data_IF_017019314540
#
_entry.id   IF_017019314540
#
_cell.length_a   1.000
_cell.length_b   1.000
_cell.length_c   1.000
_cell.angle_alpha   90.00
_cell.angle_beta   90.00
_cell.angle_gamma   90.00
#
_symmetry.space_group_name_H-M   'P 1'
#
loop_
_entity.id
_entity.type
_entity.pdbx_description
1 polymer ?
#
# COMPACT_ATOMS: atom_id res chain seq x y z
N UNK A 1 40.39 42.67 19.74
CA UNK A 1 39.00 42.87 18.97
C UNK A 1 39.12 41.81 18.00
N UNK A 2 40.03 41.21 17.47
CA UNK A 2 40.27 39.46 16.66
C UNK A 2 39.45 38.15 16.94
N UNK A 3 39.63 38.24 18.07
CA UNK A 3 38.97 36.74 18.79
C UNK A 3 37.55 36.65 18.51
N UNK A 4 36.96 38.44 18.58
CA UNK A 4 35.49 37.97 18.92
C UNK A 4 34.99 37.98 17.56
N UNK A 5 35.53 38.52 16.23
CA UNK A 5 34.49 37.93 14.57
C UNK A 5 34.73 36.47 14.20
N UNK A 6 35.23 35.67 15.16
CA UNK A 6 36.11 34.58 14.49
C UNK A 6 34.87 33.68 15.06
N UNK A 7 34.29 33.87 15.95
CA UNK A 7 33.24 33.29 17.01
C UNK A 7 32.29 33.33 16.27
N UNK A 8 31.71 34.76 15.78
CA UNK A 8 30.19 34.92 15.08
C UNK A 8 30.33 34.55 13.80
N UNK A 9 31.41 34.39 13.24
CA UNK A 9 31.69 33.60 11.69
C UNK A 9 30.89 31.97 11.82
N UNK A 10 31.68 31.23 13.14
CA UNK A 10 31.71 30.23 13.12
C UNK A 10 29.59 29.61 13.39
N UNK A 11 29.09 30.51 14.33
CA UNK A 11 28.20 30.62 14.64
C UNK A 11 27.13 30.59 13.20
N UNK A 12 27.53 31.90 12.45
CA UNK A 12 26.53 32.07 11.03
C UNK A 12 26.92 30.89 9.90
N UNK A 13 28.10 30.41 10.48
CA UNK A 13 28.04 29.29 9.38
C UNK A 13 27.44 27.73 9.70
N UNK A 14 27.00 27.41 11.05
CA UNK A 14 26.20 26.21 11.61
C UNK A 14 24.83 26.47 11.30
N UNK A 15 24.41 27.92 11.42
CA UNK A 15 22.73 28.32 10.99
C UNK A 15 22.62 28.21 9.86
N UNK A 16 23.42 27.43 8.37
CA UNK A 16 23.11 27.69 7.72
C UNK A 16 23.06 26.04 6.77
N UNK A 17 23.40 25.13 7.63
CA UNK A 17 22.71 23.68 7.81
C UNK A 17 20.77 23.48 7.36
N UNK A 18 20.41 24.13 6.70
CA UNK A 18 19.15 23.84 6.52
C UNK A 18 18.46 22.61 6.92
N UNK A 19 17.45 23.22 7.87
CA UNK A 19 16.28 22.45 8.02
C UNK A 19 15.53 22.32 6.84
N UNK A 20 16.15 20.57 6.74
CA UNK A 20 15.04 20.12 5.18
C UNK A 20 13.93 19.65 6.11
N UNK A 21 13.20 20.39 6.05
CA UNK A 21 11.44 20.52 6.32
C UNK A 21 10.84 19.22 5.31
N UNK A 22 11.41 18.15 6.15
CA UNK A 22 10.58 16.41 5.62
C UNK A 22 9.49 17.16 4.93
N UNK A 23 9.00 17.10 3.99
CA UNK A 23 7.90 17.32 3.06
C UNK A 23 7.00 16.44 3.61
N UNK A 24 5.83 17.08 4.65
CA UNK A 24 4.52 16.29 4.93
C UNK A 24 4.05 15.00 3.69
N UNK A 25 3.78 13.71 4.34
CA UNK A 25 3.66 12.90 3.30
C UNK A 25 2.24 12.87 2.31
N UNK A 26 1.55 13.15 1.66
CA UNK A 26 0.57 13.50 0.71
C UNK A 26 -0.30 12.12 0.36
N UNK A 27 -1.08 11.98 1.19
CA UNK A 27 -2.15 10.83 0.34
C UNK A 27 -3.56 11.49 -0.31
N UNK A 28 -3.55 11.05 -1.26
CA UNK A 28 -4.61 11.63 -2.46
C UNK A 28 -5.71 10.52 -2.25
N UNK A 29 -6.74 10.37 -2.75
CA UNK A 29 -8.30 9.89 -2.91
C UNK A 29 -8.80 10.27 -4.25
N UNK A 30 -9.54 9.77 -4.84
CA UNK A 30 -9.80 9.06 -5.93
C UNK A 30 -11.54 9.85 -5.92
N UNK A 31 -12.25 11.11 -5.66
CA UNK A 31 -13.73 11.23 -5.99
C UNK A 31 -14.51 11.20 -7.69
N UNK A 32 -13.58 11.05 -8.53
CA UNK A 32 -13.93 11.70 -10.04
C UNK A 32 -14.80 10.55 -10.35
N UNK A 33 -14.24 9.26 -9.94
CA UNK A 33 -14.94 8.03 -11.11
C UNK A 33 -15.87 7.17 -10.12
N UNK A 34 -16.44 7.92 -9.41
CA UNK A 34 -18.28 7.72 -9.27
C UNK A 34 -18.03 7.04 -7.51
N UNK A 35 -17.19 7.09 -6.95
CA UNK A 35 -16.23 6.92 -5.57
C UNK A 35 -17.42 7.73 -4.43
N UNK A 36 -17.47 7.48 -3.16
CA UNK A 36 -18.40 8.44 -2.45
C UNK A 36 -17.78 8.97 -1.35
N UNK A 37 -17.63 10.29 -1.33
CA UNK A 37 -17.11 11.07 -0.21
C UNK A 37 -17.82 10.32 1.06
N UNK A 38 -18.97 10.43 1.12
CA UNK A 38 -19.16 10.05 2.42
C UNK A 38 -18.73 9.84 3.43
N UNK A 39 -18.15 8.92 3.71
CA UNK A 39 -17.36 7.94 4.36
C UNK A 39 -15.42 8.57 4.38
N UNK A 40 -15.14 9.16 3.76
CA UNK A 40 -13.96 9.98 4.08
C UNK A 40 -14.15 11.10 4.93
N UNK A 41 -15.38 11.50 5.17
CA UNK A 41 -15.39 12.86 6.14
C UNK A 41 -16.60 12.33 7.30
N UNK A 42 -17.27 11.59 7.23
CA UNK A 42 -17.73 10.92 8.22
C UNK A 42 -17.18 9.35 9.24
N UNK A 43 -17.11 9.45 10.38
CA UNK A 43 -17.20 8.55 11.28
C UNK A 43 -18.33 7.48 11.33
N UNK A 44 -18.68 6.36 10.37
CA UNK A 44 -19.64 5.93 10.94
C UNK A 44 -19.31 4.35 11.77
N UNK A 45 -19.71 4.86 13.07
CA UNK A 45 -19.09 4.12 14.48
C UNK A 45 -20.16 2.65 14.23
N UNK A 46 -21.43 2.73 13.82
CA UNK A 46 -21.94 1.76 13.56
C UNK A 46 -23.10 2.03 12.52
N UNK A 47 -23.18 0.57 11.54
CA UNK A 47 -24.07 0.97 10.42
C UNK A 47 -25.37 0.51 11.06
N UNK A 48 -26.42 1.04 10.63
CA UNK A 48 -27.99 1.36 10.88
C UNK A 48 -28.45 2.17 12.16
N UNK A 49 -27.21 2.80 12.77
CA UNK A 49 -27.82 3.83 13.70
C UNK A 49 -27.26 5.04 13.61
N UNK A 50 -27.26 5.99 13.53
CA UNK A 50 -27.21 8.17 13.66
C UNK A 50 -25.37 7.75 13.28
N UNK A 51 -25.23 7.81 12.53
CA UNK A 51 -23.83 7.77 12.29
C UNK A 51 -23.33 9.01 12.39
N UNK A 52 -22.58 9.38 13.90
CA UNK A 52 -21.99 11.00 14.25
C UNK A 52 -20.76 11.28 12.99
N UNK A 53 -20.98 12.03 12.13
CA UNK A 53 -20.01 12.20 11.29
C UNK A 53 -18.92 13.50 12.17
N UNK A 54 -18.37 12.28 12.15
CA UNK A 54 -17.07 12.46 12.51
C UNK A 54 -15.34 12.29 11.40
N UNK A 55 -15.94 12.79 10.47
CA UNK A 55 -14.52 12.80 9.50
C UNK A 55 -13.81 11.95 8.94
N UNK A 56 -14.55 10.13 9.51
CA UNK A 56 -13.46 9.16 8.78
C UNK A 56 -12.20 8.82 8.79
N UNK A 57 -11.69 8.62 8.02
CA UNK A 57 -10.20 8.51 7.73
C UNK A 57 -9.00 9.55 7.82
N UNK A 58 -10.00 11.04 7.30
CA UNK A 58 -8.95 12.03 7.13
C UNK A 58 -8.79 12.50 8.49
N UNK A 59 -9.89 12.35 9.36
CA UNK A 59 -9.06 12.96 10.35
C UNK A 59 -8.76 11.85 11.72
N UNK A 60 -8.97 10.81 11.03
CA UNK A 60 -8.02 9.82 12.21
C UNK A 60 -6.82 9.71 12.08
N UNK A 61 -6.09 9.40 10.75
CA UNK A 61 -4.97 9.49 10.17
C UNK A 61 -4.15 10.80 9.97
N UNK A 62 -4.25 11.29 10.90
CA UNK A 62 -3.50 12.75 11.24
C UNK A 62 -2.37 13.45 10.62
N UNK A 63 -1.43 12.49 10.52
CA UNK A 63 0.33 12.47 10.26
C UNK A 63 0.82 12.70 8.91
N UNK A 64 -0.47 12.51 8.19
CA UNK A 64 -0.31 12.76 6.34
C UNK A 64 -1.06 14.22 6.39
N UNK A 65 -0.84 14.28 5.10
CA UNK A 65 -1.63 15.46 4.37
C UNK A 65 -2.40 14.96 3.18
N UNK A 66 -3.85 15.08 3.90
CA UNK A 66 -5.04 14.94 2.99
C UNK A 66 -4.74 15.43 1.87
N UNK A 67 -5.21 14.57 0.65
CA UNK A 67 -5.95 15.23 -0.86
C UNK A 67 -6.87 15.04 -1.63
N UNK A 68 -7.54 15.20 -2.62
CA UNK A 68 -8.40 14.61 -3.32
C UNK A 68 -8.35 15.15 -4.84
N UNK A 69 -9.05 14.61 -5.66
CA UNK A 69 -9.49 14.77 -7.04
C UNK A 69 -10.85 14.39 -7.16
N UNK A 70 -11.47 15.33 -7.50
CA UNK A 70 -13.16 15.33 -7.22
C UNK A 70 -13.64 16.76 -7.56
N UNK A 71 -15.26 16.75 -6.99
CA UNK A 71 -16.05 18.20 -7.63
C UNK A 71 -15.35 19.25 -6.73
N UNK A 72 -14.45 20.42 -6.67
CA UNK A 72 -13.89 21.45 -6.11
C UNK A 72 -14.93 21.50 -4.61
N UNK A 73 -16.05 21.83 -5.11
CA UNK A 73 -17.10 22.18 -4.14
C UNK A 73 -17.17 20.86 -2.71
N UNK A 74 -16.28 20.01 -2.61
CA UNK A 74 -16.20 18.73 -1.55
C UNK A 74 -14.68 19.18 -0.63
N UNK A 75 -14.48 20.49 -1.43
CA UNK A 75 -13.22 20.68 -0.10
C UNK A 75 -13.56 21.40 1.17
N UNK A 76 -14.87 21.90 0.62
CA UNK A 76 -14.96 22.78 2.27
C UNK A 76 -16.13 21.88 2.80
N UNK A 77 -16.51 20.86 2.57
CA UNK A 77 -17.00 19.86 3.44
C UNK A 77 -15.65 18.81 3.84
N UNK A 78 -15.04 18.62 3.18
CA UNK A 78 -14.03 17.98 3.73
C UNK A 78 -12.43 18.30 4.28
N UNK A 79 -12.50 19.77 3.98
CA UNK A 79 -11.61 20.15 4.52
C UNK A 79 -9.97 19.56 4.45
N UNK A 80 -9.97 19.32 3.12
CA UNK A 80 -8.55 18.73 2.79
C UNK A 80 -7.84 19.44 1.07
N UNK A 81 -6.88 19.05 0.51
CA UNK A 81 -6.84 20.20 -0.44
C UNK A 81 -7.71 19.08 -1.89
N UNK A 82 -7.63 19.90 -2.52
CA UNK A 82 -8.18 20.04 -3.76
C UNK A 82 -7.17 19.68 -4.77
N UNK A 83 -7.34 18.53 -5.90
CA UNK A 83 -5.85 18.65 -6.72
C UNK A 83 -6.62 18.50 -8.31
N UNK A 84 -7.84 18.76 -8.28
CA UNK A 84 -8.55 18.93 -9.86
C UNK A 84 -9.71 18.08 -10.15
N UNK A 85 -10.29 18.42 -10.84
CA UNK A 85 -11.45 17.20 -11.50
C UNK A 85 -10.92 16.16 -12.41
N UNK A 86 -9.63 15.85 -12.50
CA UNK A 86 -9.04 15.16 -13.56
C UNK A 86 -7.79 15.03 -12.66
N UNK A 87 -7.37 13.51 -13.03
CA UNK A 87 -5.57 12.89 -12.28
C UNK A 87 -5.25 13.37 -13.45
N UNK A 88 -4.02 14.10 -12.94
CA UNK A 88 -2.80 14.27 -14.60
C UNK A 88 -1.76 14.31 -13.66
N UNK A 89 -0.54 14.01 -14.59
CA UNK A 89 0.92 14.10 -13.89
C UNK A 89 1.52 15.10 -12.78
N UNK A 90 0.55 16.12 -13.89
CA UNK A 90 1.37 17.79 -12.90
C UNK A 90 0.58 18.00 -11.21
N UNK A 91 -0.76 17.00 -11.30
CA UNK A 91 -1.42 16.98 -9.77
C UNK A 91 -0.66 15.79 -9.23
N UNK A 92 -0.46 14.78 -9.55
CA UNK A 92 -0.13 13.86 -8.52
C UNK A 92 1.96 14.17 -8.61
N UNK A 93 2.62 15.02 -8.95
CA UNK A 93 3.84 15.33 -8.80
C UNK A 93 4.42 15.08 -7.30
N UNK A 94 3.58 15.70 -6.36
CA UNK A 94 3.68 15.49 -4.79
C UNK A 94 2.86 14.37 -4.11
N UNK A 95 2.32 14.04 -4.82
CA UNK A 95 1.31 12.99 -4.23
C UNK A 95 2.52 11.64 -3.90
N UNK A 96 2.39 11.26 -2.84
CA UNK A 96 3.00 10.20 -2.60
C UNK A 96 2.62 8.74 -2.67
N UNK A 97 0.91 8.73 -1.93
CA UNK A 97 0.06 7.80 -2.05
C UNK A 97 -1.28 8.30 -2.57
N UNK A 98 -1.85 7.18 -3.62
CA UNK A 98 -3.15 6.89 -4.32
C UNK A 98 -3.86 6.55 -3.77
N UNK A 99 -5.03 6.35 -3.59
CA UNK A 99 -5.77 5.36 -3.40
C UNK A 99 -7.14 5.71 -4.11
N UNK A 100 -7.43 4.57 -5.25
CA UNK A 100 -8.14 4.73 -6.13
C UNK A 100 -9.30 3.94 -5.37
N UNK A 101 -10.45 4.43 -4.55
CA UNK A 101 -11.56 3.47 -4.10
C UNK A 101 -12.26 2.37 -4.82
N UNK A 102 -13.85 2.82 -5.31
CA UNK A 102 -13.79 1.59 -5.32
C UNK A 102 -15.06 2.31 -7.03
N UNK A 103 -13.94 2.75 -8.36
CA UNK A 103 -14.36 3.57 -8.95
C UNK A 103 -15.79 2.54 -10.17
N UNK A 104 -16.84 3.51 -10.18
CA UNK A 104 -18.01 2.68 -10.99
C UNK A 104 -18.16 3.71 -12.68
N UNK A 105 -17.00 4.58 -12.44
CA UNK A 105 -16.58 5.37 -13.52
C UNK A 105 -15.73 4.94 -14.23
N UNK A 106 -15.46 4.46 -15.84
CA UNK A 106 -13.61 4.21 -16.18
C UNK A 106 -12.80 5.37 -16.47
N UNK A 107 -11.66 5.09 -15.83
CA UNK A 107 -10.76 6.42 -15.94
C UNK A 107 -10.40 6.59 -17.54
N UNK A 108 -10.10 8.01 -17.95
CA UNK A 108 -9.71 8.03 -19.21
C UNK A 108 -8.05 7.99 -19.49
N UNK A 109 -7.85 7.62 -20.49
CA UNK A 109 -6.26 6.72 -20.90
C UNK A 109 -5.29 7.67 -20.93
N UNK A 110 -5.86 8.54 -20.96
CA UNK A 110 -4.41 10.34 -19.89
C UNK A 110 -4.40 10.11 -18.40
N UNK A 111 -5.61 9.80 -17.87
CA UNK A 111 -5.49 9.80 -16.19
C UNK A 111 -4.85 7.97 -15.97
N UNK A 112 -5.16 7.07 -16.59
CA UNK A 112 -4.28 5.93 -16.52
C UNK A 112 -2.88 5.92 -16.71
N UNK A 113 -2.01 6.82 -17.66
CA UNK A 113 -0.71 7.08 -18.55
C UNK A 113 -0.36 8.05 -17.19
N UNK A 114 -0.90 8.31 -16.45
CA UNK A 114 -0.64 10.15 -15.52
C UNK A 114 0.32 8.72 -14.46
N UNK A 115 -1.26 8.08 -13.89
CA UNK A 115 -1.01 6.93 -12.11
C UNK A 115 0.27 6.00 -13.01
N UNK A 116 0.40 5.61 -14.21
CA UNK A 116 1.38 4.55 -14.23
C UNK A 116 2.86 5.21 -14.11
N UNK A 117 2.44 6.19 -14.92
CA UNK A 117 4.12 7.64 -15.36
C UNK A 117 4.22 7.32 -13.71
N UNK A 118 3.42 8.12 -12.90
CA UNK A 118 3.63 8.36 -11.67
C UNK A 118 4.33 7.21 -10.66
N UNK A 119 3.77 6.39 -10.39
CA UNK A 119 3.92 4.75 -10.15
C UNK A 119 5.27 4.43 -10.10
N UNK A 120 5.42 4.21 -11.48
CA UNK A 120 6.79 3.58 -11.88
C UNK A 120 8.33 4.75 -11.36
N UNK A 121 8.07 6.14 -10.96
CA UNK A 121 9.03 6.93 -10.71
C UNK A 121 9.67 5.72 -9.10
N UNK A 122 8.97 5.04 -8.77
CA UNK A 122 9.29 4.53 -7.25
C UNK A 122 9.17 5.73 -6.05
N UNK A 123 9.15 5.33 -4.92
CA UNK A 123 8.78 5.97 -3.38
C UNK A 123 6.86 6.31 -3.66
N UNK A 124 6.46 5.57 -4.28
CA UNK A 124 5.16 5.64 -4.64
C UNK A 124 3.98 4.35 -3.74
N UNK A 125 3.03 4.44 -3.37
CA UNK A 125 2.15 4.03 -3.19
C UNK A 125 0.86 4.23 -4.49
N UNK A 126 0.64 2.63 -4.40
CA UNK A 126 -1.07 2.81 -5.01
C UNK A 126 -2.11 1.80 -4.25
N UNK A 127 -2.97 2.40 -4.27
CA UNK A 127 -4.19 1.23 -3.80
C UNK A 127 -5.07 1.41 -4.59
N UNK A 128 -5.62 0.08 -5.06
CA UNK A 128 -6.45 -0.03 -5.95
C UNK A 128 -7.76 -0.87 -5.69
N UNK A 129 -8.97 -0.42 -5.38
CA UNK A 129 -10.23 -1.77 -5.02
C UNK A 129 -11.38 -1.49 -6.03
N UNK A 130 -11.33 -2.64 -5.70
CA UNK A 130 -12.99 -3.06 -6.29
C UNK A 130 -13.95 -3.90 -5.50
N UNK A 131 -15.20 -3.95 -6.27
CA UNK A 131 -16.55 -4.49 -5.53
C UNK A 131 -16.71 -6.03 -6.58
N UNK A 132 -17.61 -7.19 -5.67
CA UNK A 132 -18.43 -7.96 -6.74
C UNK A 132 -18.43 -7.69 -8.21
N UNK A 133 -18.80 -8.89 -8.79
CA UNK A 133 -19.97 -9.05 -9.46
C UNK A 133 -21.11 -8.94 -9.64
N UNK A 134 -21.65 -8.29 -8.07
CA UNK A 134 -23.02 -8.44 -7.76
C UNK A 134 -23.63 -6.94 -8.37
N UNK A 135 -24.71 -7.06 -8.99
CA UNK A 135 -25.59 -6.05 -9.05
C UNK A 135 -25.27 -5.31 -10.79
N UNK A 136 -24.62 -4.61 -10.70
CA UNK A 136 -23.92 -4.12 -12.16
C UNK A 136 -22.46 -4.94 -12.78
N UNK A 137 -22.37 -5.85 -12.57
CA UNK A 137 -21.90 -7.14 -12.95
C UNK A 137 -20.01 -7.25 -12.83
N UNK A 138 -19.33 -7.27 -14.10
CA UNK A 138 -18.01 -7.15 -13.29
C UNK A 138 -17.37 -5.34 -14.00
N UNK A 139 -18.28 -4.43 -13.40
CA UNK A 139 -17.89 -3.43 -14.33
C UNK A 139 -16.79 -2.59 -13.34
N UNK A 140 -17.29 -3.11 -11.85
CA UNK A 140 -16.00 -2.43 -11.17
C UNK A 140 -15.03 -3.13 -11.02
N UNK A 141 -14.43 -4.48 -10.88
CA UNK A 141 -13.32 -5.24 -11.72
C UNK A 141 -12.48 -5.14 -12.77
N UNK A 142 -13.34 -4.53 -14.08
CA UNK A 142 -12.93 -4.57 -15.13
C UNK A 142 -11.91 -3.15 -15.10
N UNK A 143 -12.74 -2.07 -14.43
CA UNK A 143 -11.90 -0.87 -14.27
C UNK A 143 -11.03 -0.65 -13.52
N UNK A 144 -10.86 -1.32 -12.39
CA UNK A 144 -9.62 -1.56 -11.59
C UNK A 144 -8.77 -2.05 -12.14
N UNK A 145 -8.82 -3.43 -13.04
CA UNK A 145 -8.05 -4.13 -14.39
C UNK A 145 -7.36 -3.18 -15.07
N UNK A 146 -8.16 -2.40 -15.24
CA UNK A 146 -7.61 -1.32 -16.94
C UNK A 146 -6.40 -0.42 -16.43
N UNK A 147 -6.94 -0.03 -14.87
CA UNK A 147 -5.39 0.56 -14.32
C UNK A 147 -4.03 0.00 -14.13
N UNK A 148 -4.58 -1.12 -13.31
CA UNK A 148 -3.62 -2.36 -13.20
C UNK A 148 -2.91 -3.48 -14.20
N UNK A 149 -3.61 -2.95 -15.68
CA UNK A 149 -2.90 -3.88 -16.42
C UNK A 149 -1.64 -2.58 -17.10
N UNK A 150 -2.82 -1.03 -17.34
CA UNK A 150 -1.53 -0.33 -17.91
C UNK A 150 -0.31 0.19 -17.03
N UNK A 151 -0.45 -0.51 -15.53
CA UNK A 151 1.05 -0.16 -14.85
C UNK A 151 2.16 -0.88 -15.56
N UNK A 152 2.19 -2.33 -16.05
CA UNK A 152 2.90 -2.89 -17.09
C UNK A 152 4.23 -3.10 -15.96
N UNK A 153 3.65 -3.11 -14.53
CA UNK A 153 4.30 -3.78 -14.08
C UNK A 153 3.53 -4.17 -12.21
N UNK A 154 4.05 -5.46 -11.77
CA UNK A 154 2.98 -5.75 -10.65
C UNK A 154 2.41 -7.15 -11.49
N UNK A 155 2.14 -8.27 -10.53
CA UNK A 155 1.22 -9.00 -11.17
C UNK A 155 -0.62 -9.38 -10.43
N UNK A 156 -0.77 -8.18 -9.19
CA UNK A 156 -1.95 -8.30 -8.39
C UNK A 156 -3.05 -7.92 -9.99
N UNK A 157 -4.29 -8.48 -9.79
CA UNK A 157 -5.58 -8.43 -10.39
C UNK A 157 -6.59 -8.53 -9.27
N UNK A 158 -7.82 -7.92 -9.65
CA UNK A 158 -9.25 -8.25 -9.56
C UNK A 158 -9.60 -9.34 -10.19
N UNK A 159 -10.29 -10.28 -9.59
CA UNK A 159 -10.53 -11.53 -10.22
C UNK A 159 -12.32 -11.14 -10.51
N UNK A 160 -13.04 -12.21 -11.51
CA UNK A 160 -14.24 -11.38 -11.87
C UNK A 160 -15.56 -12.26 -11.21
N UNK A 161 -15.02 -12.74 -9.88
CA UNK A 161 -16.11 -13.06 -9.27
C UNK A 161 -16.45 -12.46 -7.75
N UNK A 162 -17.45 -12.72 -7.01
CA UNK A 162 -17.56 -12.90 -5.57
C UNK A 162 -17.12 -13.59 -4.97
N UNK A 163 -17.25 -12.87 -2.98
CA UNK A 163 -17.19 -14.19 -2.21
C UNK A 163 -17.61 -13.81 -1.16
N UNK A 164 -17.97 -14.86 -0.66
CA UNK A 164 -19.00 -15.20 0.68
C UNK A 164 -17.97 -16.25 1.90
N UNK A 165 -18.35 -15.52 2.87
CA UNK A 165 -18.30 -16.67 4.02
C UNK A 165 -19.08 -16.95 5.10
N UNK A 166 -19.60 -18.26 4.85
CA UNK A 166 -20.59 -18.66 5.87
C UNK A 166 -20.04 -18.38 7.31
N UNK A 167 -19.00 -18.78 7.98
CA UNK A 167 -18.64 -18.57 9.06
C UNK A 167 -17.87 -17.37 9.71
N UNK A 168 -16.99 -16.89 8.84
CA UNK A 168 -16.65 -15.45 9.26
C UNK A 168 -17.59 -14.24 8.77
N UNK A 169 -18.86 -13.59 9.32
CA UNK A 169 -19.43 -13.10 8.61
C UNK A 169 -20.20 -11.78 9.57
N UNK A 170 -21.27 -11.00 8.90
CA UNK A 170 -21.57 -10.32 9.94
C UNK A 170 -23.28 -10.28 9.67
N UNK A 171 -23.86 -11.80 9.78
CA UNK A 171 -25.22 -12.21 10.17
C UNK A 171 -25.68 -12.72 8.61
N UNK A 172 -24.99 -12.01 7.17
CA UNK A 172 -25.05 -13.22 6.37
C UNK A 172 -23.44 -13.12 5.52
N UNK A 173 -23.46 -14.29 4.55
CA UNK A 173 -22.76 -15.21 3.71
C UNK A 173 -21.80 -13.68 3.08
N UNK A 174 -22.31 -12.99 2.80
CA UNK A 174 -21.64 -11.78 1.60
C UNK A 174 -21.31 -10.42 2.39
N UNK A 175 -21.74 -10.51 3.68
CA UNK A 175 -21.02 -9.89 4.97
C UNK A 175 -19.77 -10.38 5.58
N UNK A 176 -18.84 -10.21 4.73
CA UNK A 176 -17.46 -11.20 4.99
C UNK A 176 -17.04 -10.18 6.21
N UNK A 177 -16.53 -10.66 7.04
CA UNK A 177 -15.32 -10.49 7.94
C UNK A 177 -14.25 -10.78 7.55
N UNK A 178 -13.30 -10.26 6.77
CA UNK A 178 -12.06 -10.62 6.89
C UNK A 178 -10.97 -10.73 8.10
N UNK A 179 -10.30 -11.35 7.88
CA UNK A 179 -9.39 -11.78 8.56
C UNK A 179 -7.95 -10.98 8.37
N UNK A 180 -7.20 -10.10 9.40
CA UNK A 180 -5.80 -9.54 9.04
C UNK A 180 -4.84 -10.56 9.30
N UNK A 181 -3.99 -11.16 8.60
CA UNK A 181 -3.01 -12.10 8.82
C UNK A 181 -2.40 -12.36 7.64
N UNK A 182 -1.31 -11.15 8.11
CA UNK A 182 -0.34 -10.97 6.95
C UNK A 182 0.26 -11.99 6.72
N UNK A 183 0.71 -12.65 5.68
CA UNK A 183 2.06 -13.57 5.41
C UNK A 183 2.92 -13.69 6.10
N UNK A 184 3.49 -14.57 6.52
CA UNK A 184 4.92 -14.86 7.41
C UNK A 184 6.37 -13.86 6.71
N UNK A 185 6.31 -13.77 5.31
CA UNK A 185 7.17 -13.30 4.55
C UNK A 185 7.04 -11.65 4.81
N UNK A 186 5.78 -10.95 5.09
CA UNK A 186 5.38 -10.02 4.97
C UNK A 186 6.64 -8.59 5.87
N UNK A 187 7.10 -7.93 5.32
CA UNK A 187 8.11 -7.10 6.04
C UNK A 187 7.23 -5.98 6.84
N UNK A 188 8.02 -6.00 8.04
CA UNK A 188 7.43 -5.26 8.97
C UNK A 188 5.99 -5.13 9.47
N UNK A 189 5.32 -7.02 9.49
CA UNK A 189 3.90 -7.36 9.64
C UNK A 189 3.11 -6.93 11.16
N UNK A 190 4.20 -6.84 12.29
CA UNK A 190 3.61 -6.23 12.98
C UNK A 190 3.26 -4.81 13.27
N UNK A 191 3.62 -4.02 12.37
CA UNK A 191 2.89 -2.27 12.11
C UNK A 191 1.48 -2.65 11.32
N UNK A 192 1.19 -3.74 10.49
CA UNK A 192 -0.28 -4.12 9.95
C UNK A 192 -1.02 -4.67 11.21
N UNK A 193 -0.61 -5.07 12.09
CA UNK A 193 -1.40 -5.69 13.25
C UNK A 193 -1.21 -4.97 14.47
N UNK A 194 -0.87 -4.21 14.25
CA UNK A 194 -1.02 -3.21 16.10
C UNK A 194 -1.90 -2.51 16.78
N UNK A 195 -2.40 -2.20 17.56
CA UNK A 195 -2.92 -2.14 18.47
C UNK A 195 -4.84 -2.71 17.99
N UNK A 196 -5.02 -3.87 17.48
CA UNK A 196 -5.63 -4.48 16.91
C UNK A 196 -6.90 -4.87 18.26
N UNK A 197 -8.32 -4.68 18.66
CA UNK A 197 -8.85 -4.82 19.81
C UNK A 197 -9.68 -6.02 19.83
N UNK A 198 -9.90 -6.96 18.13
CA UNK A 198 -11.52 -7.53 18.02
C UNK A 198 -10.45 -8.69 16.64
N UNK A 199 -8.89 -8.85 17.53
CA UNK A 199 -8.74 -10.21 16.65
C UNK A 199 -8.49 -9.88 14.48
N UNK A 200 -7.74 -8.76 14.68
CA UNK A 200 -7.73 -8.20 13.13
C UNK A 200 -9.18 -8.59 12.23
N UNK A 201 -10.29 -8.52 13.00
CA UNK A 201 -11.46 -8.09 11.90
C UNK A 201 -11.70 -7.22 11.47
N UNK A 202 -12.34 -7.43 9.93
CA UNK A 202 -12.58 -6.03 9.01
C UNK A 202 -13.51 -6.54 7.94
N UNK A 203 -13.98 -5.40 7.94
CA UNK A 203 -15.70 -5.64 6.83
C UNK A 203 -14.97 -5.91 5.77
N UNK A 204 -15.66 -6.55 4.86
CA UNK A 204 -15.37 -7.37 3.40
C UNK A 204 -16.83 -7.18 2.73
N UNK A 205 -17.91 -5.69 2.78
CA UNK A 205 -18.77 -6.27 2.07
C UNK A 205 -19.47 -6.71 0.54
N UNK A 206 -19.93 -8.08 0.51
CA UNK A 206 -19.67 -8.55 -0.97
C UNK A 206 -18.44 -7.95 -1.40
N UNK A 207 -17.63 -8.62 -1.09
CA UNK A 207 -16.00 -8.36 -1.98
C UNK A 207 -16.02 -9.29 -3.39
N UNK A 208 -14.97 -9.01 -3.99
CA UNK A 208 -14.21 -9.24 -4.87
C UNK A 208 -13.48 -10.03 -4.71
N UNK A 209 -12.44 -11.18 -5.24
CA UNK A 209 -11.76 -11.78 -4.98
C UNK A 209 -10.13 -11.27 -5.84
N UNK A 210 -9.21 -10.89 -4.82
CA UNK A 210 -8.13 -11.07 -5.53
C UNK A 210 -7.03 -12.05 -6.12
N UNK A 211 -6.53 -12.25 -7.33
CA UNK A 211 -5.91 -12.89 -7.93
C UNK A 211 -4.45 -12.35 -8.77
N UNK A 212 -3.72 -12.97 -8.73
CA UNK A 212 -2.38 -12.37 -9.76
C UNK A 212 -2.48 -13.23 -11.48
N UNK A 213 -1.38 -12.45 -12.03
CA UNK A 213 -1.30 -12.95 -13.31
C UNK A 213 0.32 -13.22 -13.71
N UNK A 214 0.83 -14.16 -14.63
CA UNK A 214 1.95 -14.24 -14.46
C UNK A 214 2.73 -13.89 -15.66
N UNK A 215 4.00 -14.05 -15.71
CA UNK A 215 4.42 -13.40 -16.79
C UNK A 215 4.32 -13.72 -18.34
N UNK A 216 3.43 -14.72 -18.56
CA UNK A 216 3.21 -15.24 -19.51
C UNK A 216 1.30 -14.32 -19.93
N UNK A 217 0.59 -13.72 -18.99
CA UNK A 217 -0.45 -13.43 -18.74
C UNK A 217 -1.54 -14.03 -18.33
N UNK A 218 -0.89 -15.31 -18.05
CA UNK A 218 -2.33 -16.57 -17.38
C UNK A 218 -2.75 -15.98 -15.80
N UNK A 219 -3.50 -15.54 -15.93
CA UNK A 219 -4.43 -15.45 -14.30
C UNK A 219 -3.88 -16.79 -13.48
N UNK A 220 -3.89 -16.64 -12.17
CA UNK A 220 -3.85 -17.82 -11.56
C UNK A 220 -4.63 -16.87 -10.29
N UNK A 221 -4.64 -18.07 -8.88
CA UNK A 221 -5.40 -18.38 -7.54
C UNK A 221 -4.40 -17.53 -6.85
N UNK A 222 -4.30 -16.48 -5.93
CA UNK A 222 -3.97 -16.11 -4.82
C UNK A 222 -3.98 -16.80 -3.57
N UNK A 223 -3.49 -18.13 -3.45
CA UNK A 223 -3.54 -19.14 -2.51
C UNK A 223 -2.08 -19.68 -1.77
N UNK A 224 -2.18 -20.41 -0.85
CA UNK A 224 -0.88 -20.86 -0.32
C UNK A 224 -0.66 -21.77 -1.57
N UNK A 225 0.68 -21.51 -1.12
CA UNK A 225 1.68 -21.99 -2.62
C UNK A 225 1.43 -21.59 -3.78
N UNK A 226 1.09 -20.48 -4.05
CA UNK A 226 0.90 -20.01 -5.26
C UNK A 226 1.03 -18.65 -5.35
N UNK A 227 1.95 -18.05 -4.67
CA UNK A 227 2.36 -16.35 -4.35
C UNK A 227 3.00 -15.86 -5.00
N UNK A 228 3.10 -14.90 -5.83
CA UNK A 228 4.43 -14.53 -6.68
C UNK A 228 5.67 -13.95 -5.58
N UNK A 229 6.85 -14.02 -6.09
CA UNK A 229 7.47 -13.03 -5.33
C UNK A 229 7.52 -11.91 -4.80
N UNK A 230 7.60 -11.08 -3.82
CA UNK A 230 7.33 -9.50 -3.19
C UNK A 230 5.89 -9.44 -3.24
N UNK A 231 4.90 -10.50 -3.65
CA UNK A 231 3.80 -10.38 -2.93
C UNK A 231 3.24 -11.34 -1.66
N UNK A 232 2.50 -9.92 -0.93
CA UNK A 232 2.03 -10.94 0.39
C UNK A 232 0.50 -10.35 0.42
N UNK A 233 -0.35 -11.69 0.78
CA UNK A 233 -1.67 -11.65 1.12
C UNK A 233 -1.62 -11.18 3.16
N UNK A 234 -2.67 -9.88 2.80
CA UNK A 234 -2.78 -9.25 4.29
C UNK A 234 -4.16 -9.67 5.04
N UNK A 235 -5.70 -9.37 3.49
CA UNK A 235 -6.45 -9.91 4.49
C UNK A 235 -7.24 -11.13 3.96
N UNK A 236 -7.60 -12.15 5.01
CA UNK A 236 -7.85 -13.59 4.06
C UNK A 236 -9.71 -13.79 4.45
N UNK A 237 -10.22 -13.88 4.42
CA UNK A 237 -11.49 -15.07 4.39
C UNK A 237 -11.22 -16.08 5.43
N UNK A 238 -11.94 -16.74 6.30
CA UNK A 238 -11.95 -18.14 6.80
C UNK A 238 -11.71 -19.42 6.09
N UNK A 239 -11.32 -20.53 6.40
CA UNK A 239 -11.25 -21.74 5.68
C UNK A 239 -12.58 -22.30 4.85
N UNK A 240 -13.88 -21.69 5.24
CA UNK A 240 -15.30 -21.69 4.57
C UNK A 240 -15.53 -20.71 3.49
N UNK A 241 -14.19 -19.66 3.14
CA UNK A 241 -14.72 -18.53 1.99
C UNK A 241 -14.99 -19.46 0.72
N UNK A 242 -16.11 -19.11 -0.04
CA UNK A 242 -16.56 -19.72 -1.33
C UNK A 242 -16.56 -19.14 -2.13
N UNK A 243 -16.31 -19.35 -3.43
CA UNK A 243 -16.43 -18.18 -4.82
C UNK A 243 -17.43 -18.24 -4.73
N UNK A 244 -18.26 -17.51 -5.23
CA UNK A 244 -19.78 -16.61 -6.13
C UNK A 244 -19.83 -16.16 -7.15
N UNK A 245 -19.99 -16.67 -8.08
CA UNK A 245 -20.23 -15.86 -9.69
C UNK A 245 -21.68 -15.09 -9.36
N UNK A 246 -21.85 -14.03 -9.77
CA UNK A 246 -23.30 -13.44 -9.87
C UNK A 246 -23.52 -12.82 -11.56
N UNK A 247 -22.28 -12.97 -12.17
CA UNK A 247 -23.01 -12.47 -13.63
C UNK A 247 -22.02 -12.89 -14.45
N UNK A 248 -22.12 -12.85 -15.80
CA UNK A 248 -21.18 -12.86 -16.84
C UNK A 248 -20.23 -11.93 -17.04
N UNK A 249 -18.69 -12.07 -17.97
CA UNK A 249 -18.26 -13.13 -17.83
C UNK A 249 -17.95 -14.03 -16.32
N UNK A 250 -17.41 -15.37 -16.35
CA UNK A 250 -16.86 -15.97 -14.85
C UNK A 250 -15.69 -15.83 -15.30
N UNK A 251 -15.01 -15.54 -14.00
CA UNK A 251 -14.10 -15.30 -13.03
C UNK A 251 -12.59 -16.08 -13.71
N UNK A 252 -11.90 -15.61 -14.13
CA UNK A 252 -10.04 -15.97 -14.70
C UNK A 252 -9.69 -17.12 -14.32
N UNK A 253 -9.19 -17.04 -12.90
CA UNK A 253 -8.39 -17.99 -12.05
C UNK A 253 -9.18 -18.67 -11.54
N UNK A 254 -10.60 -18.07 -10.58
CA UNK A 254 -11.45 -19.09 -9.55
C UNK A 254 -12.57 -19.96 -10.21
N UNK A 255 -13.29 -20.31 -9.68
CA UNK A 255 -14.30 -20.96 -10.34
C UNK A 255 -15.76 -20.93 -8.92
N UNK A 256 -16.64 -20.95 -9.40
CA UNK A 256 -18.12 -20.93 -8.54
C UNK A 256 -17.82 -22.36 -7.41
N UNK A 257 -18.51 -22.20 -6.32
CA UNK A 257 -17.96 -23.30 -5.96
C UNK A 257 -16.87 -23.82 -5.08
N UNK A 258 -15.51 -22.95 -5.33
CA UNK A 258 -14.46 -22.88 -5.07
C UNK A 258 -14.94 -22.67 -3.41
N UNK A 259 -14.10 -23.39 -2.66
CA UNK A 259 -14.13 -23.36 -0.76
C UNK A 259 -12.65 -23.47 -0.66
N UNK A 260 -12.57 -22.70 0.93
CA UNK A 260 -10.92 -22.22 0.98
C UNK A 260 -10.65 -20.90 1.62
N UNK A 261 -9.50 -20.41 1.73
CA UNK A 261 -9.12 -19.38 2.45
C UNK A 261 -8.43 -18.51 1.14
N UNK A 262 -9.45 -17.66 0.83
CA UNK A 262 -9.59 -16.84 -0.68
C UNK A 262 -8.48 -15.42 0.38
N UNK A 263 -7.87 -14.59 -1.10
CA UNK A 263 -7.19 -13.19 -0.49
C UNK A 263 -8.12 -12.22 -0.67
N UNK A 264 -8.70 -11.14 0.38
CA UNK A 264 -9.47 -10.13 0.52
C UNK A 264 -8.25 -8.76 -0.20
N UNK A 265 -7.36 -8.75 0.53
CA UNK A 265 -6.24 -7.64 0.11
C UNK A 265 -5.14 -8.52 0.24
N UNK A 266 -4.40 -7.90 -1.08
CA UNK A 266 -3.13 -8.04 -1.19
C UNK A 266 -1.74 -6.84 -1.18
N UNK A 267 -0.74 -6.81 -0.83
CA UNK A 267 0.61 -5.99 -1.59
C UNK A 267 1.18 -6.36 -2.45
N UNK A 268 1.84 -6.11 -3.40
CA UNK A 268 3.59 -6.49 -4.11
C UNK A 268 4.00 -5.16 -4.01
N UNK A 269 5.35 -5.30 -3.61
CA UNK A 269 6.47 -4.47 -3.32
C UNK A 269 7.38 -4.26 -4.62
N UNK A 270 7.13 -3.60 -5.46
CA UNK A 270 7.73 -3.65 -7.13
C UNK A 270 8.69 -2.74 -6.82
N UNK A 271 10.49 -3.21 -6.93
CA UNK A 271 11.50 -2.55 -6.96
C UNK A 271 12.25 -2.27 -8.51
N UNK A 272 12.43 -1.16 -8.83
CA UNK A 272 12.91 -0.36 -9.94
C UNK A 272 14.24 -0.11 -9.89
N UNK A 273 14.77 0.03 -11.45
CA UNK A 273 16.11 0.03 -11.59
C UNK A 273 16.76 1.11 -11.03
N UNK A 274 16.02 2.40 -10.78
CA UNK A 274 16.50 3.08 -10.13
C UNK A 274 16.98 3.34 -9.01
N UNK A 275 16.76 1.91 -8.05
CA UNK A 275 17.05 1.97 -6.57
C UNK A 275 15.85 2.07 -6.07
N UNK A 276 15.16 2.82 -6.62
CA UNK A 276 13.50 2.49 -5.86
C UNK A 276 12.57 1.52 -5.92
N UNK A 277 11.46 1.58 -4.60
CA UNK A 277 10.16 0.80 -4.86
C UNK A 277 9.30 1.43 -4.83
N UNK A 278 7.80 1.04 -5.42
CA UNK A 278 6.88 1.36 -5.22
C UNK A 278 5.55 0.35 -4.40
N UNK A 279 4.90 0.55 -3.84
CA UNK A 279 4.01 -0.38 -2.95
C UNK A 279 2.67 -0.26 -3.51
N UNK A 280 1.95 -1.34 -4.46
CA UNK A 280 1.09 -1.85 -5.44
C UNK A 280 -0.37 -2.45 -4.17
N UNK A 281 -1.32 -2.20 -3.59
CA UNK A 281 -2.51 -2.71 -2.85
C UNK A 281 -3.44 -2.91 -3.98
N UNK A 282 -4.08 -4.36 -3.62
CA UNK A 282 -5.27 -4.83 -4.63
C UNK A 282 -6.27 -5.34 -3.57
N UNK A 283 -7.01 -4.52 -3.77
CA UNK A 283 -8.33 -5.05 -2.21
C UNK A 283 -9.93 -5.78 -3.23
N UNK A 284 -10.40 -6.30 -2.66
CA UNK A 284 -12.07 -6.81 -3.57
C UNK A 284 -13.02 -5.49 -2.67
N UNK A 285 -12.64 -4.90 -1.63
CA UNK A 285 -12.82 -3.30 -0.87
C UNK A 285 -12.34 -2.43 -0.55
N UNK A 286 -13.44 -1.53 -1.28
CA UNK A 286 -12.89 0.25 -0.44
C UNK A 286 -12.46 0.28 0.58
N UNK A 287 -11.47 1.26 1.04
CA UNK A 287 -11.05 1.59 2.48
C UNK A 287 -11.87 2.53 2.80
N UNK A 288 -12.71 3.38 1.75
CA UNK A 288 -13.62 4.32 1.72
C UNK A 288 -14.51 4.68 0.56
N UNK A 289 -15.48 5.37 0.70
CA UNK A 289 -15.92 5.61 -0.43
C UNK A 289 -17.25 4.65 -1.35
N UNK A 290 -17.23 4.04 -0.78
CA UNK A 290 -18.45 2.36 -0.77
C UNK A 290 -19.88 2.92 0.17
N UNK A 291 -20.53 1.71 -0.54
CA UNK A 291 -21.80 1.72 0.93
C UNK A 291 -21.14 1.28 2.17
N UNK A 292 -20.39 0.66 2.31
CA UNK A 292 -19.58 -0.04 3.80
C UNK A 292 -18.26 -0.32 3.75
N UNK A 293 -17.50 0.73 3.35
CA UNK A 293 -15.91 0.59 3.49
C UNK A 293 -15.60 -0.24 4.62
N UNK A 294 -14.24 -0.86 4.70
CA UNK A 294 -13.24 -1.66 4.87
C UNK A 294 -12.61 -1.27 6.25
N UNK A 295 -13.21 0.67 6.25
CA UNK A 295 -12.78 1.48 7.45
C UNK A 295 -14.17 0.80 8.60
N UNK A 296 -15.43 0.15 8.35
CA UNK A 296 -16.34 0.24 9.45
C UNK A 296 -15.68 -0.10 10.76
N UNK A 297 -16.05 0.62 12.30
CA UNK A 297 -15.64 0.13 13.71
C UNK A 297 -16.80 -0.88 13.68
N UNK A 298 -17.61 -1.25 12.89
CA UNK A 298 -18.83 -1.92 13.51
C UNK A 298 -19.99 -2.03 12.54
N UNK A 299 -20.29 -3.87 12.84
CA UNK A 299 -21.47 -4.11 11.34
C UNK A 299 -22.01 -5.05 12.15
N UNK A 300 -23.77 -4.56 12.08
CA UNK A 300 -24.79 -5.88 12.76
C UNK A 300 -24.15 -6.22 13.73
N UNK A 301 -23.67 -5.85 14.69
CA UNK A 301 -23.30 -5.97 16.43
C UNK A 301 -22.10 -6.68 16.27
N UNK A 302 -21.09 -7.03 15.38
CA UNK A 302 -19.83 -7.32 14.83
C UNK A 302 -18.82 -5.91 14.96
N UNK A 303 -17.86 -6.04 16.16
CA UNK A 303 -16.79 -5.01 16.40
C UNK A 303 -15.38 -5.12 15.64
N UNK A 304 -14.99 -4.20 14.76
CA UNK A 304 -13.92 -4.30 13.56
C UNK A 304 -12.95 -3.76 14.30
N UNK A 305 -11.75 -3.91 13.63
CA UNK A 305 -10.45 -3.01 13.74
C UNK A 305 -9.94 -2.10 12.40
N UNK A 306 -11.69 -2.04 11.55
CA UNK A 306 -10.90 -1.74 10.56
C UNK A 306 -10.69 -0.08 10.51
N UNK A 307 -10.88 0.92 11.55
CA UNK A 307 -10.08 1.87 11.79
C UNK A 307 -8.25 1.88 12.01
N UNK A 308 -8.05 0.67 12.88
CA UNK A 308 -6.88 0.55 13.33
C UNK A 308 -5.97 0.06 12.04
N UNK A 309 -6.81 -0.94 10.92
CA UNK A 309 -6.32 -1.89 9.83
C UNK A 309 -6.00 -0.59 9.04
N UNK A 310 -6.99 0.16 8.70
CA UNK A 310 -7.12 1.39 7.42
C UNK A 310 -5.65 2.25 7.44
N UNK A 311 -5.13 2.86 8.94
CA UNK A 311 -4.98 3.62 9.74
C UNK A 311 -3.01 3.06 9.21
N UNK A 312 -3.25 1.39 9.64
CA UNK A 312 -1.90 0.90 9.89
C UNK A 312 -1.43 0.48 8.51
N UNK A 313 -2.63 0.02 7.82
CA UNK A 313 -1.90 -0.23 6.05
C UNK A 313 -1.52 1.32 5.68
N UNK A 314 -2.28 1.96 5.37
CA UNK A 314 -1.63 3.49 5.04
C UNK A 314 0.02 3.86 5.70
N UNK A 315 0.13 3.66 6.82
CA UNK A 315 1.36 3.86 7.45
C UNK A 315 2.65 2.77 7.25
N UNK A 316 2.03 1.65 6.80
CA UNK A 316 2.68 0.45 6.18
C UNK A 316 3.31 0.64 5.17
N UNK A 317 2.50 0.99 4.07
CA UNK A 317 2.80 1.15 2.87
C UNK A 317 3.41 2.38 2.57
N UNK A 318 3.15 3.39 2.66
CA UNK A 318 4.31 4.67 2.53
C UNK A 318 5.84 4.28 3.31
N UNK A 319 5.73 3.80 4.50
CA UNK A 319 7.18 2.97 4.94
C UNK A 319 7.81 2.09 4.19
N UNK A 320 7.34 1.13 3.57
CA UNK A 320 7.58 0.20 2.47
C UNK A 320 8.11 0.99 1.39
N UNK A 321 7.78 1.88 0.73
CA UNK A 321 7.79 2.94 -0.35
C UNK A 321 8.65 3.46 0.16
N UNK A 322 8.92 3.85 0.79
CA UNK A 322 10.20 4.62 1.41
C UNK A 322 11.71 3.63 1.77
N UNK A 323 11.34 3.00 1.48
CA UNK A 323 12.86 1.84 1.40
C UNK A 323 13.76 1.96 0.09
N UNK A 324 14.79 2.43 0.09
CA UNK A 324 15.88 2.48 -1.34
C UNK A 324 16.47 0.91 -1.20
N UNK A 325 16.50 0.51 -2.31
CA UNK A 325 17.01 -0.78 -2.94
C UNK A 325 18.63 -0.59 -2.72
N UNK A 326 19.27 -1.02 -1.91
CA UNK A 326 21.20 -1.20 -2.25
C UNK A 326 21.10 -1.97 -3.23
N UNK A 327 21.86 -1.92 -4.10
CA UNK A 327 22.62 -2.91 -5.13
C UNK A 327 23.95 -3.08 -4.73
N UNK A 328 24.43 -4.34 -3.86
CA UNK A 328 25.86 -4.11 -3.73
C UNK A 328 26.50 -5.06 -4.71
N UNK A 329 27.28 -4.45 -5.87
CA UNK A 329 28.01 -5.09 -6.65
C UNK A 329 29.21 -5.60 -6.18
N UNK A 330 30.15 -6.83 -5.81
CA UNK A 330 31.00 -7.26 -5.25
C UNK A 330 31.72 -8.00 -6.51
N UNK A 331 32.22 -7.52 -6.78
CA UNK A 331 33.97 -7.29 -7.46
C UNK A 331 34.72 -8.55 -7.05
N UNK A 332 34.82 -9.73 -7.45
CA UNK A 332 35.79 -10.77 -6.84
C UNK A 332 36.59 -10.59 -8.16
N UNK A 333 37.83 -10.34 -7.84
CA UNK A 333 39.29 -10.32 -8.73
C UNK A 333 40.00 -11.60 -8.39
N UNK A 334 39.70 -12.91 -9.16
CA UNK A 334 40.15 -13.88 -8.90
C UNK A 334 42.12 -13.52 -9.35
N UNK A 335 43.17 -13.78 -9.17
CA UNK A 335 44.56 -13.56 -9.84
C UNK A 335 44.84 -14.97 -9.54
N UNK A 336 44.61 -15.56 -10.69
CA UNK A 336 45.73 -16.83 -10.71
C UNK A 336 47.29 -16.56 -11.70
N UNK A 337 47.83 -16.71 -10.58
CA UNK A 337 49.57 -17.17 -10.62
C UNK A 337 49.70 -17.65 -12.11
N UNK A 338 49.59 -17.13 -13.53
CA UNK A 338 50.23 -17.33 -14.86
C UNK A 338 48.86 -16.53 -15.60
N UNK A 339 50.03 -15.58 -15.16
CA UNK A 339 49.95 -14.67 -17.01
C UNK A 339 48.74 -14.09 -17.41
N UNK A 340 47.35 -14.27 -16.72
CA UNK A 340 46.26 -13.44 -17.48
C UNK A 340 45.32 -13.10 -16.38
N UNK A 341 44.87 -11.57 -15.91
CA UNK A 341 43.92 -11.37 -15.45
C UNK A 341 42.50 -11.73 -15.78
N UNK A 342 42.10 -12.48 -15.14
CA UNK A 342 40.65 -12.61 -16.16
C UNK A 342 40.03 -11.92 -14.68
N UNK A 343 38.96 -10.89 -15.13
CA UNK A 343 37.64 -10.37 -13.93
C UNK A 343 36.88 -11.20 -14.49
N UNK A 344 36.51 -11.68 -13.60
CA UNK A 344 35.07 -12.13 -13.26
C UNK A 344 34.04 -11.40 -12.92
N UNK A 345 33.22 -10.69 -13.11
CA UNK A 345 32.48 -9.67 -12.29
C UNK A 345 31.02 -10.41 -11.96
N UNK A 346 31.30 -11.61 -10.70
CA UNK A 346 30.11 -11.37 -9.79
C UNK A 346 28.67 -11.07 -9.19
N UNK A 347 27.68 -10.06 -10.17
CA UNK A 347 26.91 -9.58 -9.43
C UNK A 347 25.99 -10.58 -8.54
N UNK A 348 25.97 -10.28 -7.09
CA UNK A 348 25.24 -10.75 -6.26
C UNK A 348 24.51 -9.44 -6.29
N UNK A 349 23.36 -9.56 -5.75
CA UNK A 349 22.06 -8.66 -5.43
C UNK A 349 21.52 -9.15 -4.13
N UNK A 350 22.42 -8.40 -3.25
CA UNK A 350 22.19 -8.51 -1.67
C UNK A 350 20.87 -7.40 -1.46
N UNK A 351 19.73 -7.62 -1.38
CA UNK A 351 18.72 -6.11 -0.79
C UNK A 351 19.06 -6.29 0.32
N UNK A 352 19.79 -5.07 0.80
CA UNK A 352 19.58 -4.57 2.25
C UNK A 352 18.69 -3.48 2.23
N UNK A 353 17.34 -3.60 3.06
CA UNK A 353 16.69 -1.95 3.07
C UNK A 353 17.05 -1.41 3.99
N UNK A 354 17.43 -0.19 3.07
CA UNK A 354 17.79 0.95 4.02
C UNK A 354 16.81 1.63 4.87
N UNK A 355 16.43 1.47 6.18
CA UNK A 355 15.64 2.59 6.53
C UNK A 355 15.80 3.70 6.61
N UNK A 356 14.61 4.38 6.06
CA UNK A 356 15.17 5.92 6.06
C UNK A 356 15.02 6.55 7.57
N UNK A 357 15.53 6.72 8.18
CA UNK A 357 16.09 7.01 10.00
C UNK A 357 15.45 8.19 9.76
N UNK A 358 14.73 8.79 10.39
CA UNK A 358 14.07 10.07 10.96
C UNK A 358 15.37 10.48 12.08
N UNK A 359 16.03 11.15 11.67
CA UNK A 359 17.26 11.96 12.38
C UNK A 359 16.58 12.63 13.41
N UNK A 360 16.37 12.49 14.44
CA UNK A 360 16.66 13.78 15.77
C UNK A 360 17.84 13.57 16.13
N UNK A 361 17.99 15.22 16.52
CA UNK A 361 19.62 15.14 17.09
C UNK A 361 19.95 14.42 18.17
N UNK A 362 21.24 13.75 18.31
CA UNK A 362 21.84 13.59 19.79
C UNK A 362 23.28 13.23 19.22
N UNK A 363 24.20 14.04 19.36
CA UNK A 363 25.53 14.38 19.28
C UNK A 363 26.10 13.62 20.33
N UNK A 364 27.30 12.28 20.33
CA UNK A 364 27.81 11.95 21.38
C UNK A 364 28.87 11.58 20.34
N UNK A 365 30.35 12.40 20.59
CA UNK A 365 31.73 12.09 20.23
C UNK A 365 31.97 11.28 21.00
N UNK A 366 32.54 10.32 20.38
CA UNK A 366 33.62 8.91 21.35
C UNK A 366 34.44 8.38 20.69
N UNK A 367 36.15 9.19 20.80
CA UNK A 367 36.55 8.31 20.13
C UNK A 367 37.32 7.14 21.65
N UNK A 368 36.89 6.01 20.74
CA UNK A 368 37.75 4.61 21.70
C UNK A 368 38.76 4.36 20.92
N UNK A 369 39.70 5.19 20.97
CA UNK A 369 41.44 3.87 20.86
C UNK A 369 41.38 2.47 21.46
N UNK A 370 41.59 1.41 20.86
CA UNK A 370 41.53 0.16 20.60
C UNK A 370 43.64 -0.20 20.61
N UNK A 371 44.48 -0.37 21.24
CA UNK A 371 45.65 -0.91 21.41
C UNK A 371 45.66 -1.89 20.31
N UNK A 372 46.36 -1.98 19.68
CA UNK A 372 47.09 -3.79 19.25
C UNK A 372 47.86 -4.48 20.65
N UNK A 373 47.28 -5.57 20.53
CA UNK A 373 47.84 -6.81 21.47
C UNK A 373 48.13 -7.60 20.91
N UNK A 374 49.21 -8.11 20.33
CA UNK A 374 49.74 -8.87 19.71
C UNK A 374 50.71 -9.79 21.04
N UNK A 375 50.08 -10.73 20.77
CA UNK A 375 50.69 -11.91 21.73
C UNK A 375 50.67 -13.48 21.19
N UNK A 376 51.84 -13.55 21.02
CA UNK A 376 52.70 -14.87 20.30
C UNK A 376 52.72 -16.16 21.26
N UNK A 377 52.86 -17.39 20.37
CA UNK A 377 53.01 -18.61 21.08
C UNK A 377 52.15 -19.44 22.12
N UNK A 378 52.00 -20.62 21.51
CA UNK A 378 53.12 -21.85 21.55
C UNK A 378 51.88 -22.82 20.67
#
# INVERSE_FOLDING_TARGET
MRKLSILILVFVLFGLFGMAFASATTVAVDLVHGENEKYLAEDVLEYGTNATLAHGIVKTIIDVEWAYFGDPLAADTLGITHLGEKITSDALANVDMLILGQPTSPFQPDEIQAIAKWFKQGGKVLWVAADSDYGSGTQAQDIANAVLEQLDVGHLRIDLASIEDPTSNAGASYRVVGLVQPDEGTPDKDMITRNFQYDGKVLYHGPAVVGWVDNNGNWQQLIDGNIPENVYRIVKTSSDGTIVENNDPPAYAYSAGDIGVFTLLAAEIIKFENGKQSVLIVSGESPYGDYTPTWEAKYYGVDLDGPAFVTNMVHWALKQASKETITVTETVTKTETKTETVTETTTETVTETAQGGVCGPAALVGLILIPLLLKRRR
#
